data_IF_116225402437
#
_entry.id   IF_116225402437
#
_cell.length_a   1.000
_cell.length_b   1.000
_cell.length_c   1.000
_cell.angle_alpha   90.00
_cell.angle_beta   90.00
_cell.angle_gamma   90.00
#
_symmetry.space_group_name_H-M   'P 1'
#
loop_
_entity.id
_entity.type
_entity.pdbx_description
1 polymer ?
#
# COMPACT_ATOMS: atom_id res chain seq x y z
N UNK A 1 0.88 29.35 -3.29
CA UNK A 1 1.11 28.02 -3.38
C UNK A 1 -0.14 27.35 -2.66
N UNK A 2 0.15 26.04 -3.26
CA UNK A 2 -1.42 24.29 -3.15
C UNK A 2 -0.67 24.25 -1.43
N UNK A 3 -1.88 24.22 -0.79
CA UNK A 3 -1.85 23.28 0.55
C UNK A 3 -1.65 22.51 0.90
N UNK A 4 -2.43 21.45 -0.35
CA UNK A 4 -1.79 20.03 -0.31
C UNK A 4 -0.31 19.38 -1.06
N UNK A 5 -0.04 20.82 -2.00
CA UNK A 5 1.49 20.19 -2.15
C UNK A 5 2.32 20.96 -0.97
N UNK A 6 1.82 21.57 -0.67
CA UNK A 6 3.58 21.82 0.85
C UNK A 6 2.74 20.64 1.95
N UNK A 7 1.94 20.32 2.22
CA UNK A 7 1.53 18.91 2.93
C UNK A 7 2.52 17.95 2.50
N UNK A 8 2.19 17.70 1.31
CA UNK A 8 3.18 16.46 0.45
C UNK A 8 4.24 16.61 0.67
N UNK A 9 4.83 17.87 0.51
CA UNK A 9 6.70 17.93 0.65
C UNK A 9 7.04 17.71 2.04
N UNK A 10 6.76 17.86 2.86
CA UNK A 10 6.56 17.43 4.53
C UNK A 10 7.27 15.60 4.34
N UNK A 11 6.39 15.06 3.60
CA UNK A 11 7.26 13.44 3.35
C UNK A 11 8.33 13.30 2.30
N UNK A 12 8.96 12.76 3.01
CA UNK A 12 10.26 12.18 2.91
C UNK A 12 10.58 11.87 1.25
N UNK A 13 9.85 10.82 1.52
CA UNK A 13 9.74 10.28 -0.07
C UNK A 13 9.44 10.91 -1.25
N UNK A 14 8.47 12.39 -1.28
CA UNK A 14 8.28 13.38 -1.66
C UNK A 14 9.53 13.94 -2.23
N UNK A 15 10.37 14.22 -0.92
CA UNK A 15 11.60 14.93 -1.33
C UNK A 15 12.74 14.16 -2.72
N UNK A 16 12.41 12.79 -2.02
CA UNK A 16 13.49 11.68 -3.04
C UNK A 16 12.68 11.28 -4.33
N UNK A 17 11.63 11.50 -4.26
CA UNK A 17 10.72 10.85 -5.28
C UNK A 17 10.53 12.05 -6.28
N UNK A 18 9.82 12.98 -6.09
CA UNK A 18 9.69 14.35 -7.34
C UNK A 18 10.66 15.29 -7.40
N UNK A 19 10.85 15.19 -8.97
CA UNK A 19 11.80 15.95 -9.62
C UNK A 19 11.31 16.34 -10.75
N UNK A 20 11.82 17.72 -11.44
CA UNK A 20 10.85 18.28 -12.91
C UNK A 20 10.50 16.85 -13.83
N UNK A 21 9.25 16.77 -14.15
CA UNK A 21 8.99 15.69 -15.18
C UNK A 21 9.05 16.47 -16.52
N UNK A 22 9.58 15.50 -17.09
CA UNK A 22 9.51 15.61 -18.42
C UNK A 22 8.30 15.29 -19.24
N UNK A 23 7.29 14.32 -18.94
CA UNK A 23 6.27 14.12 -19.74
C UNK A 23 6.40 12.80 -20.43
N UNK A 24 7.47 12.31 -20.22
CA UNK A 24 7.80 11.49 -21.42
C UNK A 24 7.07 10.12 -21.70
N UNK A 25 6.30 9.60 -20.43
CA UNK A 25 5.81 8.47 -20.36
C UNK A 25 6.44 6.87 -19.91
N UNK A 26 7.76 7.04 -20.18
CA UNK A 26 8.46 5.63 -19.78
C UNK A 26 7.88 4.91 -18.21
N UNK A 27 7.37 6.01 -17.13
CA UNK A 27 7.24 5.23 -16.24
C UNK A 27 5.55 4.41 -16.32
N UNK A 28 5.10 5.27 -17.05
CA UNK A 28 3.42 4.52 -17.29
C UNK A 28 3.66 3.20 -18.63
N UNK A 29 4.66 3.18 -19.34
CA UNK A 29 4.89 2.42 -20.43
C UNK A 29 5.75 0.52 -19.57
N UNK A 30 6.23 1.06 -18.43
CA UNK A 30 6.76 0.01 -17.62
C UNK A 30 6.17 -0.28 -16.42
N UNK A 31 4.56 0.18 -16.29
CA UNK A 31 3.81 0.18 -14.79
C UNK A 31 2.79 -1.23 -15.42
N UNK A 32 3.06 -2.65 -14.29
CA UNK A 32 2.34 -3.43 -14.48
C UNK A 32 1.15 -3.36 -14.18
N UNK A 33 0.62 -2.00 -13.18
CA UNK A 33 -0.93 -1.70 -13.38
C UNK A 33 -1.42 -0.82 -14.25
N UNK A 34 -0.68 -0.61 -15.14
CA UNK A 34 -1.37 0.11 -16.44
C UNK A 34 -1.52 -0.12 -17.37
N UNK A 35 -1.55 -2.36 -17.44
CA UNK A 35 -1.90 -3.04 -18.54
C UNK A 35 -2.78 -3.97 -17.69
N UNK A 36 -3.89 -3.42 -16.59
CA UNK A 36 -4.91 -3.93 -16.12
C UNK A 36 -5.86 -2.95 -15.92
N UNK A 37 -5.37 -1.63 -15.44
CA UNK A 37 -6.26 -0.51 -14.80
C UNK A 37 -6.25 0.78 -15.84
N UNK A 38 -7.11 1.65 -16.11
CA UNK A 38 -6.89 2.80 -16.41
C UNK A 38 -5.89 3.68 -15.63
N UNK A 39 -4.47 3.53 -15.46
CA UNK A 39 -3.63 3.85 -14.85
C UNK A 39 -2.47 4.76 -15.55
N UNK A 40 -2.14 5.47 -14.89
CA UNK A 40 -0.70 6.50 -15.59
C UNK A 40 -0.02 7.52 -14.47
N UNK A 41 1.02 6.63 -14.15
CA UNK A 41 1.71 7.10 -12.99
C UNK A 41 2.43 8.88 -13.28
N UNK A 42 2.45 8.52 -14.41
CA UNK A 42 2.90 10.18 -15.19
C UNK A 42 1.91 10.88 -15.12
N UNK A 43 0.54 10.98 -15.11
CA UNK A 43 -0.59 12.16 -15.21
C UNK A 43 -0.74 12.29 -13.24
N UNK A 44 -0.52 11.12 -12.11
CA UNK A 44 0.04 11.60 -11.54
C UNK A 44 0.88 12.44 -11.12
N UNK A 45 1.89 12.23 -11.53
CA UNK A 45 3.57 13.31 -11.02
C UNK A 45 2.98 14.68 -11.59
N UNK A 46 2.57 14.79 -12.92
CA UNK A 46 2.21 16.00 -13.45
C UNK A 46 0.95 16.59 -12.38
N UNK A 47 0.32 16.16 -12.01
CA UNK A 47 -1.13 16.73 -11.54
C UNK A 47 -0.29 17.39 -10.19
N UNK A 48 0.13 15.98 -9.43
CA UNK A 48 1.04 16.79 -7.86
C UNK A 48 1.83 18.15 -8.22
N UNK A 49 2.51 18.03 -9.91
CA UNK A 49 3.94 19.32 -10.17
C UNK A 49 2.83 20.58 -10.35
N UNK A 50 1.23 20.24 -11.12
CA UNK A 50 0.60 21.90 -11.16
C UNK A 50 0.28 22.76 -9.82
N UNK A 51 0.02 21.74 -8.70
CA UNK A 51 -0.07 22.66 -7.33
C UNK A 51 -1.15 22.99 -7.06
N UNK A 52 -2.24 22.64 -8.19
CA UNK A 52 -3.77 23.05 -7.83
C UNK A 52 -4.13 21.75 -6.67
N UNK A 53 -4.79 22.74 -6.10
CA UNK A 53 -5.48 22.22 -4.94
C UNK A 53 -6.47 21.33 -4.86
N UNK A 54 -7.49 21.66 -5.95
CA UNK A 54 -8.52 21.30 -6.43
C UNK A 54 -8.05 19.84 -6.85
N UNK A 55 -7.40 19.47 -7.77
CA UNK A 55 -7.00 18.60 -8.88
C UNK A 55 -6.06 17.44 -7.71
N UNK A 56 -5.33 18.47 -7.00
CA UNK A 56 -4.81 16.81 -5.86
C UNK A 56 -5.97 16.57 -4.99
N UNK A 57 -7.13 17.15 -4.98
CA UNK A 57 -7.80 16.35 -3.67
C UNK A 57 -9.16 15.46 -4.38
N UNK A 58 -9.34 15.74 -5.50
CA UNK A 58 -9.80 14.68 -6.67
C UNK A 58 -8.82 13.68 -6.59
N UNK A 59 -7.32 13.24 -6.77
CA UNK A 59 -6.50 12.53 -6.56
C UNK A 59 -6.64 11.41 -5.91
N UNK A 60 -6.74 12.61 -4.40
CA UNK A 60 -6.66 11.55 -2.95
C UNK A 60 -7.89 11.23 -2.90
N UNK A 61 -9.16 11.44 -3.26
CA UNK A 61 -10.29 10.70 -3.40
C UNK A 61 -10.50 9.92 -4.16
N UNK A 62 -9.40 9.53 -5.29
CA UNK A 62 -10.14 8.63 -6.21
C UNK A 62 -9.29 7.25 -5.77
N UNK A 63 -9.80 6.03 -6.50
CA UNK A 63 -9.21 4.93 -6.51
C UNK A 63 -7.52 4.87 -7.17
N UNK A 64 -7.47 5.91 -8.53
CA UNK A 64 -6.53 5.68 -9.00
C UNK A 64 -4.79 5.70 -8.07
N UNK A 65 -4.68 5.88 -6.95
CA UNK A 65 -3.69 5.98 -6.22
C UNK A 65 -3.37 5.14 -5.71
N UNK A 66 -4.58 4.25 -5.51
CA UNK A 66 -4.47 3.03 -4.97
C UNK A 66 -4.30 1.72 -6.24
N UNK A 67 -4.24 1.89 -6.93
CA UNK A 67 -3.68 0.97 -7.97
C UNK A 67 -2.47 0.70 -8.38
N UNK A 68 -1.35 1.54 -7.29
CA UNK A 68 0.48 1.51 -7.47
C UNK A 68 0.47 -0.26 -7.05
N UNK A 69 0.76 -1.03 -7.61
CA UNK A 69 1.62 -1.95 -6.79
C UNK A 69 2.88 -1.92 -6.32
N UNK A 70 3.28 -0.26 -6.01
CA UNK A 70 4.47 -0.30 -5.45
C UNK A 70 5.88 -1.26 -5.46
N UNK A 71 5.71 -1.56 -6.78
CA UNK A 71 7.01 -2.70 -7.59
C UNK A 71 8.60 -1.84 -7.94
N UNK A 72 8.51 -0.31 -7.74
CA UNK A 72 9.49 0.35 -8.22
C UNK A 72 10.03 0.56 -9.59
N UNK A 73 9.63 -0.64 -10.21
CA UNK A 73 9.75 -0.38 -11.53
C UNK A 73 9.68 1.17 -12.83
N UNK A 74 9.49 1.79 -12.20
CA UNK A 74 9.57 3.23 -12.68
C UNK A 74 10.84 4.12 -12.21
N UNK A 75 10.73 3.48 -11.22
CA UNK A 75 12.45 4.27 -10.18
C UNK A 75 13.67 4.69 -11.45
N UNK A 76 14.09 3.35 -11.66
CA UNK A 76 15.34 3.06 -12.67
C UNK A 76 15.19 3.91 -13.87
N UNK A 77 14.17 3.64 -14.13
CA UNK A 77 14.00 3.85 -15.55
C UNK A 77 13.56 5.74 -15.73
N UNK A 78 13.09 6.03 -15.31
CA UNK A 78 12.93 8.07 -15.08
C UNK A 78 14.67 8.54 -15.57
N UNK A 79 14.33 9.08 -17.05
CA UNK A 79 15.57 10.14 -17.00
C UNK A 79 15.64 11.39 -16.07
N UNK A 80 14.92 11.84 -15.34
CA UNK A 80 14.82 12.90 -14.53
C UNK A 80 15.01 12.30 -12.98
N UNK A 81 15.37 10.91 -12.61
CA UNK A 81 15.05 10.90 -11.05
C UNK A 81 13.76 11.00 -10.61
N UNK A 82 12.63 10.65 -11.34
CA UNK A 82 11.64 10.93 -10.39
C UNK A 82 11.47 9.25 -10.07
N UNK A 83 10.80 9.22 -8.70
CA UNK A 83 10.11 7.89 -8.55
C UNK A 83 8.29 8.52 -8.28
N UNK A 84 7.76 8.12 -9.19
CA UNK A 84 6.31 7.90 -9.37
C UNK A 84 5.74 7.32 -7.92
N UNK A 85 6.39 5.74 -8.31
CA UNK A 85 5.53 4.70 -6.71
C UNK A 85 5.51 6.08 -5.50
N UNK A 86 6.96 6.80 -4.87
CA UNK A 86 7.13 7.15 -3.90
C UNK A 86 5.90 8.58 -3.83
N UNK A 87 6.34 9.22 -4.96
CA UNK A 87 4.99 10.22 -5.36
C UNK A 87 3.57 9.49 -4.68
N UNK A 88 3.13 8.55 -5.04
CA UNK A 88 2.07 7.77 -4.53
C UNK A 88 1.58 7.33 -3.27
N UNK A 89 2.84 6.88 -2.94
CA UNK A 89 2.64 6.57 -1.62
C UNK A 89 2.84 7.83 -0.58
N UNK A 90 3.21 8.75 -0.81
CA UNK A 90 2.92 9.85 -0.59
C UNK A 90 1.06 10.47 -0.03
N UNK A 91 0.88 10.37 -1.48
CA UNK A 91 -0.55 10.59 -1.69
C UNK A 91 -1.33 9.97 -0.70
N UNK A 92 -0.87 8.51 -0.50
CA UNK A 92 -2.18 7.78 -0.11
C UNK A 92 -1.82 8.19 1.23
N UNK A 93 -1.35 8.40 2.19
CA UNK A 93 -0.82 8.81 3.12
C UNK A 93 -1.33 10.04 3.75
N UNK A 94 -1.23 11.18 3.02
CA UNK A 94 -1.66 12.06 3.03
C UNK A 94 -3.50 12.20 3.22
N UNK A 95 -4.29 10.99 1.91
CA UNK A 95 -5.44 10.75 1.76
C UNK A 95 -5.99 9.97 3.05
N UNK A 96 -5.36 9.60 3.65
CA UNK A 96 -5.49 8.59 5.29
C UNK A 96 -5.50 9.74 5.85
N UNK A 97 -4.28 10.43 6.27
CA UNK A 97 -4.22 11.49 7.53
C UNK A 97 -5.57 12.03 7.24
N UNK A 98 -5.98 12.65 6.30
CA UNK A 98 -7.19 13.80 5.97
C UNK A 98 -8.63 12.92 5.55
N UNK A 99 -8.71 11.51 5.67
CA UNK A 99 -9.83 10.86 5.42
C UNK A 99 -10.23 10.80 4.64
N UNK A 100 -9.84 10.81 3.46
CA UNK A 100 -10.38 11.17 2.00
C UNK A 100 -10.26 9.71 1.45
N UNK A 101 -9.63 9.02 1.89
CA UNK A 101 -9.33 7.49 1.84
C UNK A 101 -11.04 6.84 1.93
N UNK A 102 -11.73 7.18 2.19
CA UNK A 102 -12.92 6.96 2.61
C UNK A 102 -14.02 7.02 1.24
N UNK A 103 -14.13 7.93 0.34
CA UNK A 103 -14.52 8.03 -0.67
C UNK A 103 -14.31 7.31 -1.74
N UNK A 104 -13.19 6.67 -1.59
CA UNK A 104 -12.49 5.56 -2.33
C UNK A 104 -12.44 3.81 -2.46
N UNK A 105 -13.25 3.32 -3.12
CA UNK A 105 -13.58 2.46 -2.43
C UNK A 105 -12.44 0.98 -2.34
N UNK A 106 -11.19 1.44 -3.56
CA UNK A 106 -9.89 0.95 -3.27
C UNK A 106 -9.60 1.31 -1.27
N UNK A 107 -9.44 2.39 -1.30
CA UNK A 107 -9.16 2.67 -0.32
C UNK A 107 -9.80 2.28 1.19
N UNK A 108 -10.60 1.72 1.09
CA UNK A 108 -11.90 0.99 2.15
C UNK A 108 -11.41 0.08 2.29
N UNK A 109 -11.07 -0.58 1.10
CA UNK A 109 -10.32 -2.23 1.22
C UNK A 109 -8.94 -2.11 1.86
N UNK A 110 -8.10 -1.54 1.16
CA UNK A 110 -6.95 -0.85 2.17
C UNK A 110 -6.49 -1.17 3.54
N UNK A 111 -7.54 0.04 4.22
CA UNK A 111 -7.99 -0.16 5.20
C UNK A 111 -8.47 -1.33 6.10
N UNK A 112 -9.64 -2.20 5.18
CA UNK A 112 -9.97 -3.06 5.78
C UNK A 112 -9.15 -4.35 5.96
N UNK A 113 -7.56 -4.63 4.82
CA UNK A 113 -6.50 -5.03 4.87
C UNK A 113 -5.43 -4.91 5.76
N UNK A 114 -5.56 -3.37 5.98
CA UNK A 114 -4.46 -2.75 6.96
C UNK A 114 -4.79 -3.37 8.73
N UNK A 115 -6.13 -3.66 9.06
CA UNK A 115 -6.71 -3.77 10.30
C UNK A 115 -6.44 -5.05 10.38
N UNK A 116 -7.28 -6.15 9.57
CA UNK A 116 -6.79 -7.46 9.28
C UNK A 116 -5.23 -7.78 9.43
N UNK A 117 -4.63 -7.41 9.07
CA UNK A 117 -2.71 -7.61 8.88
C UNK A 117 -1.89 -7.13 9.89
N UNK A 118 -2.60 -5.83 10.68
CA UNK A 118 -2.00 -5.36 11.10
C UNK A 118 -2.25 -5.84 12.86
N UNK A 119 -3.26 -5.67 13.06
CA UNK A 119 -3.95 -6.41 14.35
C UNK A 119 -3.24 -7.78 14.55
N UNK A 120 -3.26 -8.95 13.60
CA UNK A 120 -2.64 -9.67 13.62
C UNK A 120 -0.99 -9.64 13.64
N UNK A 121 -0.40 -8.79 13.43
CA UNK A 121 0.92 -8.55 13.15
C UNK A 121 0.94 -8.08 15.05
N UNK A 122 0.35 -7.36 15.41
CA UNK A 122 -0.10 -6.44 16.98
C UNK A 122 -0.25 -8.05 17.89
N UNK A 123 -0.90 -8.97 17.57
CA UNK A 123 -1.35 -10.01 18.39
C UNK A 123 -0.66 -11.01 18.02
N UNK A 124 0.46 -11.48 17.22
CA UNK A 124 0.82 -12.63 16.92
C UNK A 124 2.21 -12.55 16.20
N UNK A 125 2.77 -11.29 16.07
CA UNK A 125 3.88 -10.92 15.63
C UNK A 125 3.67 -11.95 14.15
N UNK A 126 2.59 -11.91 13.57
CA UNK A 126 2.71 -12.34 11.77
C UNK A 126 1.74 -11.51 11.15
N UNK A 127 1.59 -11.21 9.86
CA UNK A 127 1.19 -10.62 8.71
C UNK A 127 -0.19 -11.58 8.67
N UNK A 128 -0.04 -12.34 8.60
CA UNK A 128 -0.86 -12.89 7.60
C UNK A 128 -1.20 -14.81 8.93
N UNK A 129 -2.64 -14.31 8.92
CA UNK A 129 -3.03 -15.72 9.44
C UNK A 129 -3.96 -16.13 8.25
N UNK A 130 -4.45 -17.10 7.50
CA UNK A 130 -5.14 -17.36 6.66
C UNK A 130 -6.51 -17.47 6.96
N UNK A 131 -7.16 -17.86 7.71
CA UNK A 131 -8.24 -18.22 8.32
C UNK A 131 -8.81 -16.77 8.42
N UNK A 132 -8.37 -15.62 9.05
CA UNK A 132 -8.83 -13.65 9.03
C UNK A 132 -8.87 -13.41 7.96
N UNK A 133 -8.66 -13.75 6.54
CA UNK A 133 -8.13 -12.88 5.64
C UNK A 133 -9.47 -13.70 5.14
N UNK A 134 -10.73 -13.29 5.22
CA UNK A 134 -11.95 -13.77 4.70
C UNK A 134 -12.37 -13.30 3.00
N UNK A 135 -12.47 -14.75 2.25
CA UNK A 135 -12.67 -14.35 0.74
C UNK A 135 -13.78 -13.31 0.47
N UNK A 136 -14.94 -13.25 1.13
CA UNK A 136 -16.36 -12.86 1.01
C UNK A 136 -15.66 -11.11 1.64
N UNK A 137 -14.66 -10.47 1.76
CA UNK A 137 -14.18 -9.27 2.32
C UNK A 137 -12.89 -8.98 1.51
N UNK A 138 -12.16 -9.78 0.55
CA UNK A 138 -11.22 -9.70 -0.42
C UNK A 138 -11.41 -10.22 -1.85
N UNK A 139 -12.69 -9.99 -2.21
CA UNK A 139 -12.69 -10.49 -3.85
C UNK A 139 -11.69 -10.53 -4.47
N UNK A 140 -10.87 -9.39 -4.31
CA UNK A 140 -9.49 -9.13 -5.08
C UNK A 140 -8.69 -10.07 -5.29
N UNK A 141 -8.57 -10.52 -4.59
CA UNK A 141 -7.77 -12.54 -4.13
C UNK A 141 -8.02 -12.75 -5.31
N UNK A 142 -9.06 -13.59 -5.41
CA UNK A 142 -9.77 -14.13 -6.98
C UNK A 142 -9.98 -15.20 -5.75
N UNK A 143 -10.16 -16.45 -7.23
CA UNK A 143 -10.60 -17.85 -6.87
C UNK A 143 -9.40 -19.17 -6.31
N UNK A 144 -8.18 -18.05 -6.53
CA UNK A 144 -6.84 -19.22 -5.92
C UNK A 144 -7.23 -18.66 -4.25
N UNK A 145 -7.12 -17.71 -3.62
CA UNK A 145 -7.45 -17.63 -2.75
C UNK A 145 -8.56 -18.38 -1.81
N UNK A 146 -9.73 -18.27 -2.45
CA UNK A 146 -10.82 -19.33 -2.05
C UNK A 146 -10.49 -20.49 -1.87
N UNK A 147 -9.70 -21.09 -2.79
CA UNK A 147 -9.29 -22.79 -2.23
C UNK A 147 -8.41 -22.69 -1.19
N UNK A 148 -7.18 -21.82 -1.33
CA UNK A 148 -6.26 -21.85 -0.62
C UNK A 148 -7.25 -21.77 1.17
N UNK A 149 -8.34 -20.79 0.92
CA UNK A 149 -8.99 -20.76 2.80
C UNK A 149 -9.56 -21.67 2.71
N UNK A 150 -10.30 -22.59 1.78
CA UNK A 150 -11.19 -23.43 2.15
C UNK A 150 -10.18 -24.74 2.91
N UNK A 151 -8.94 -24.87 2.16
CA UNK A 151 -7.75 -25.95 2.22
C UNK A 151 -6.49 -25.36 3.12
N UNK A 152 -7.06 -24.57 3.83
CA UNK A 152 -5.59 -23.88 4.88
C UNK A 152 -5.16 -24.55 5.27
N UNK A 153 -5.32 -26.00 6.53
CA UNK A 153 -4.97 -26.98 6.74
C UNK A 153 -3.97 -28.11 6.11
N UNK A 154 -4.53 -28.31 5.24
CA UNK A 154 -3.41 -28.61 3.83
C UNK A 154 -2.54 -28.43 3.07
N UNK A 155 -2.89 -27.24 2.87
CA UNK A 155 -1.74 -26.34 1.91
C UNK A 155 -0.79 -25.88 3.33
N UNK A 156 -0.90 -24.98 4.57
CA UNK A 156 -0.24 -24.81 5.13
C UNK A 156 0.25 -25.96 6.38
N UNK A 157 -0.40 -27.01 6.11
CA UNK A 157 0.26 -27.96 7.06
C UNK A 157 1.33 -28.79 6.34
N UNK A 158 1.57 -29.10 4.91
CA UNK A 158 2.34 -29.67 4.33
C UNK A 158 3.94 -28.75 3.90
N UNK A 159 3.59 -27.02 3.75
CA UNK A 159 4.75 -26.51 4.03
C UNK A 159 5.07 -25.83 5.60
N UNK A 160 4.37 -26.09 6.39
CA UNK A 160 5.39 -25.92 7.71
C UNK A 160 4.69 -26.50 8.96
N UNK A 161 5.27 -27.85 9.22
CA UNK A 161 4.55 -28.50 10.29
C UNK A 161 4.96 -27.91 11.13
N UNK A 162 5.10 -27.03 11.73
CA UNK A 162 5.09 -25.73 12.57
C UNK A 162 3.98 -24.59 13.08
N UNK A 163 2.99 -24.83 11.32
CA UNK A 163 1.90 -23.65 11.29
C UNK A 163 1.07 -24.33 12.64
N UNK A 164 0.93 -23.13 13.72
CA UNK A 164 -0.01 -23.39 14.98
C UNK A 164 0.92 -24.32 16.06
N UNK A 165 1.68 -24.54 15.74
CA UNK A 165 2.55 -25.22 17.26
C UNK A 165 3.59 -24.11 17.91
N UNK A 166 3.91 -24.67 18.95
CA UNK A 166 4.71 -24.00 19.69
C UNK A 166 6.67 -23.76 19.08
N UNK A 167 7.47 -22.79 19.40
CA UNK A 167 8.77 -23.43 18.70
C UNK A 167 9.39 -22.49 18.06
N UNK A 168 10.60 -23.03 17.63
CA UNK A 168 11.61 -21.88 16.69
C UNK A 168 10.66 -22.34 15.13
N UNK A 169 10.45 -21.66 14.63
CA UNK A 169 9.67 -21.47 13.06
C UNK A 169 8.28 -21.50 12.92
N UNK A 170 7.60 -22.05 14.29
CA UNK A 170 6.01 -21.66 14.74
C UNK A 170 5.92 -20.19 14.45
N UNK A 171 4.33 -19.60 14.10
CA UNK A 171 3.70 -18.56 15.26
C UNK A 171 3.98 -18.38 16.56
N UNK A 172 4.78 -17.49 16.58
CA UNK A 172 5.84 -17.15 17.82
C UNK A 172 4.50 -16.08 18.85
N UNK A 173 4.44 -16.25 19.73
CA UNK A 173 3.90 -15.14 20.33
C UNK A 173 5.18 -14.16 21.01
N UNK A 174 5.11 -13.30 19.74
CA UNK A 174 6.19 -11.95 20.41
C UNK A 174 5.98 -11.67 21.88
N UNK A 175 7.06 -11.10 22.81
CA UNK A 175 6.93 -11.03 23.96
C UNK A 175 6.49 -9.34 23.83
N UNK A 176 5.87 -8.89 25.30
CA UNK A 176 5.05 -7.93 24.71
C UNK A 176 5.86 -6.25 24.43
N UNK A 177 7.09 -6.20 24.58
CA UNK A 177 7.40 -5.01 24.87
C UNK A 177 8.47 -5.04 23.05
N UNK A 178 8.61 -6.08 22.45
CA UNK A 178 8.89 -6.12 21.66
C UNK A 178 7.52 -5.41 20.46
N UNK A 179 6.18 -6.09 20.71
CA UNK A 179 4.95 -5.34 20.46
C UNK A 179 4.63 -3.82 20.72
N UNK A 180 5.31 -3.67 21.91
CA UNK A 180 4.85 -2.05 22.11
C UNK A 180 5.53 -1.34 21.67
N UNK A 181 6.90 -1.37 21.44
CA UNK A 181 7.82 -0.57 20.66
C UNK A 181 7.37 -1.03 19.52
N UNK A 182 7.16 -1.78 19.02
CA UNK A 182 6.63 -2.07 16.57
C UNK A 182 5.72 -1.04 16.74
N UNK A 183 4.32 -1.01 17.79
CA UNK A 183 3.34 -0.15 18.22
C UNK A 183 3.72 1.66 17.62
N UNK A 184 4.60 1.62 18.91
CA UNK A 184 5.21 2.97 18.67
C UNK A 184 6.16 3.67 17.65
N UNK A 185 6.77 2.79 16.87
CA UNK A 185 7.68 3.34 15.78
C UNK A 185 6.31 2.89 14.70
N UNK A 186 5.59 2.85 14.89
CA UNK A 186 3.83 2.81 13.81
C UNK A 186 3.24 3.47 14.00
N UNK A 187 3.13 3.94 15.18
CA UNK A 187 2.04 4.94 14.88
C UNK A 187 2.28 6.63 14.72
N UNK A 188 4.01 6.76 14.94
CA UNK A 188 4.65 7.90 14.46
C UNK A 188 4.34 8.07 13.54
N UNK A 189 4.71 6.79 12.34
CA UNK A 189 4.20 6.56 10.89
C UNK A 189 2.98 7.18 10.16
N UNK A 190 2.17 7.03 10.69
CA UNK A 190 1.08 7.66 10.14
C UNK A 190 0.04 8.41 10.50
#
# INVERSE_FOLDING_TARGET
MGKYFDMLMEDVRMKEGLHSCMNCGVCTGVCPAAEFYNYDPRQIVNIVQTRDDDAIEELLKSDTIWYCGECMSCRPRCPRGNTPGYVIQALRTLSQKLGFFVESEKGRQQLALKRIIGENILRTGYCIVPRLVKPELHPEQGTVWQWIYDNDKEVYGQFTPVYMRHGAGALRRLDEQSLEDCLLYTSDAA
#
